data_IF_333175539473
#
_entry.id   IF_333175539473
#
_cell.length_a   1.000
_cell.length_b   1.000
_cell.length_c   1.000
_cell.angle_alpha   90.00
_cell.angle_beta   90.00
_cell.angle_gamma   90.00
#
_symmetry.space_group_name_H-M   'P 1'
#
loop_
_entity.id
_entity.type
_entity.pdbx_description
1 polymer ?
#
# COMPACT_ATOMS: atom_id res chain seq x y z
N UNK A 1 1.70 -8.46 -7.39
CA UNK A 1 3.01 -8.98 -6.87
C UNK A 1 2.87 -10.45 -7.17
N UNK A 2 2.91 -11.04 -8.27
CA UNK A 2 2.61 -12.56 -8.33
C UNK A 2 4.46 -12.95 -7.58
N UNK A 3 4.18 -14.17 -6.55
CA UNK A 3 5.00 -14.69 -5.98
C UNK A 3 5.32 -13.92 -4.52
N UNK A 4 4.48 -13.30 -4.10
CA UNK A 4 3.69 -13.46 -2.72
C UNK A 4 2.92 -13.80 -2.16
N UNK A 5 2.23 -14.79 -1.08
CA UNK A 5 1.75 -15.08 -0.54
C UNK A 5 0.23 -14.71 -0.28
N UNK A 6 0.14 -13.86 -1.53
CA UNK A 6 -1.42 -12.64 -1.32
C UNK A 6 -2.55 -13.68 -2.01
N UNK A 7 -2.47 -14.50 -2.86
CA UNK A 7 -3.14 -15.68 -3.51
C UNK A 7 -3.10 -17.42 -2.74
N UNK A 8 -2.79 -16.98 -1.35
CA UNK A 8 -2.48 -18.38 -1.10
C UNK A 8 -3.57 -19.25 -0.82
N UNK A 9 -4.90 -18.06 -0.81
CA UNK A 9 -6.37 -18.86 -0.70
C UNK A 9 -6.68 -19.26 -2.19
N UNK A 10 -6.09 -19.29 -3.51
CA UNK A 10 -6.61 -19.21 -4.80
C UNK A 10 -6.40 -20.86 -5.06
N UNK A 11 -7.48 -21.63 -4.95
CA UNK A 11 -7.28 -22.77 -5.73
C UNK A 11 -7.40 -22.92 -7.45
N UNK A 12 -7.23 -24.19 -8.45
CA UNK A 12 -7.51 -24.41 -9.42
C UNK A 12 -6.92 -23.48 -10.09
N UNK A 13 -7.88 -23.33 -11.67
CA UNK A 13 -7.46 -22.24 -12.24
C UNK A 13 -6.70 -20.79 -12.15
N UNK A 14 -7.81 -20.43 -10.63
CA UNK A 14 -7.09 -19.07 -10.29
C UNK A 14 -5.44 -18.99 -9.77
N UNK A 15 -5.55 -20.50 -9.18
CA UNK A 15 -4.46 -20.79 -8.77
C UNK A 15 -2.43 -20.60 -9.75
N UNK A 16 -3.35 -22.01 -11.05
CA UNK A 16 -2.46 -21.41 -12.07
C UNK A 16 -2.34 -20.29 -12.90
N UNK A 17 -3.43 -19.49 -13.03
CA UNK A 17 -2.94 -17.94 -13.72
C UNK A 17 -2.07 -17.17 -12.61
N UNK A 18 -1.73 -17.31 -11.13
CA UNK A 18 -1.48 -16.61 -10.37
C UNK A 18 -0.04 -16.65 -10.53
N UNK A 19 0.38 -18.68 -10.25
CA UNK A 19 1.78 -18.78 -10.67
C UNK A 19 2.48 -18.58 -12.17
N UNK A 20 1.61 -18.73 -13.39
CA UNK A 20 1.91 -18.75 -14.41
C UNK A 20 1.93 -17.65 -15.27
N UNK A 21 0.65 -17.42 -15.56
CA UNK A 21 0.35 -15.92 -16.15
C UNK A 21 0.69 -14.71 -15.89
N UNK A 22 0.40 -14.36 -14.20
CA UNK A 22 0.87 -12.72 -13.48
C UNK A 22 2.44 -12.65 -13.52
N UNK A 23 3.24 -13.86 -13.38
CA UNK A 23 4.71 -13.47 -13.76
C UNK A 23 5.33 -12.97 -15.30
N UNK A 24 4.45 -13.44 -15.64
CA UNK A 24 5.04 -13.26 -17.37
C UNK A 24 4.57 -12.07 -18.00
N UNK A 25 3.46 -11.39 -16.98
CA UNK A 25 2.85 -10.12 -17.47
C UNK A 25 3.49 -8.78 -16.94
N UNK A 26 4.43 -9.29 -15.58
CA UNK A 26 5.77 -8.66 -15.55
C UNK A 26 6.37 -7.90 -16.14
N UNK A 27 6.81 -8.69 -17.34
CA UNK A 27 7.69 -7.68 -18.15
C UNK A 27 6.47 -6.83 -19.93
N UNK A 28 5.25 -6.99 -19.15
CA UNK A 28 4.54 -6.10 -20.38
C UNK A 28 4.51 -4.73 -19.98
N UNK A 29 5.42 -3.60 -20.56
CA UNK A 29 5.16 -2.36 -20.64
C UNK A 29 3.83 -1.68 -20.04
N UNK A 30 3.29 -1.09 -19.03
CA UNK A 30 2.36 -0.35 -18.69
C UNK A 30 1.59 -1.40 -17.72
N UNK A 31 1.27 -2.40 -17.46
CA UNK A 31 1.01 -3.23 -16.56
C UNK A 31 1.39 -2.94 -15.16
N UNK A 32 1.05 -2.98 -14.17
CA UNK A 32 1.49 -2.33 -12.56
C UNK A 32 1.78 -3.49 -12.16
N UNK A 33 2.45 -4.46 -12.54
CA UNK A 33 2.66 -5.69 -11.86
C UNK A 33 4.31 -5.75 -11.72
N UNK A 34 5.16 -5.68 -10.62
CA UNK A 34 5.90 -5.68 -10.17
C UNK A 34 6.21 -7.33 -9.51
N UNK A 35 7.50 -7.77 -9.16
CA UNK A 35 8.21 -8.53 -8.83
C UNK A 35 8.58 -8.04 -7.37
N UNK A 36 8.56 -9.24 -6.54
CA UNK A 36 8.70 -8.79 -4.95
C UNK A 36 10.01 -7.84 -4.53
N UNK A 37 11.00 -8.65 -5.51
CA UNK A 37 12.26 -7.15 -5.14
C UNK A 37 12.41 -6.38 -5.83
N UNK A 38 11.56 -6.17 -6.96
CA UNK A 38 11.62 -4.92 -7.46
C UNK A 38 10.74 -3.49 -6.29
N UNK A 39 9.46 -4.17 -5.93
CA UNK A 39 8.80 -3.66 -4.72
C UNK A 39 10.01 -3.39 -3.65
N UNK A 40 10.15 -4.29 -3.06
CA UNK A 40 11.44 -3.96 -1.79
C UNK A 40 12.73 -3.02 -2.40
N UNK A 41 13.24 -2.93 -3.57
CA UNK A 41 14.00 -1.91 -3.79
C UNK A 41 13.45 -0.33 -3.74
N UNK A 42 12.33 -0.74 -4.05
CA UNK A 42 11.27 1.11 -4.39
C UNK A 42 11.25 1.27 -2.96
N UNK A 43 10.59 0.55 -1.96
CA UNK A 43 10.17 0.96 -0.59
C UNK A 43 11.46 1.06 -0.02
N UNK A 44 12.57 0.92 0.15
CA UNK A 44 13.85 0.89 0.45
C UNK A 44 14.40 2.45 0.06
N UNK A 45 14.52 2.66 -1.05
CA UNK A 45 14.42 3.93 -2.06
C UNK A 45 13.65 5.12 -0.74
N UNK A 46 12.14 4.88 -0.87
CA UNK A 46 11.50 5.61 -0.16
C UNK A 46 11.85 6.33 1.28
N UNK A 47 12.18 5.07 1.94
CA UNK A 47 12.55 5.30 3.49
C UNK A 47 14.24 5.88 3.83
N UNK A 48 15.03 5.46 2.68
CA UNK A 48 16.52 5.62 2.80
C UNK A 48 17.18 6.78 2.34
N UNK A 49 16.46 7.16 0.90
CA UNK A 49 17.20 8.17 0.32
C UNK A 49 16.76 9.45 0.80
N UNK A 50 18.03 10.38 0.65
CA UNK A 50 18.39 11.68 1.45
C UNK A 50 17.36 13.01 0.13
N UNK A 51 17.02 12.81 -0.72
CA UNK A 51 16.52 13.22 -1.81
C UNK A 51 14.92 13.42 -0.65
N UNK A 52 14.46 11.99 -0.70
CA UNK A 52 13.26 12.11 -0.31
C UNK A 52 12.90 12.52 1.44
N UNK A 53 13.91 12.80 1.72
CA UNK A 53 13.59 12.95 3.35
C UNK A 53 12.75 13.68 3.68
N UNK A 54 11.90 15.10 3.29
CA UNK A 54 11.42 16.14 3.17
C UNK A 54 10.15 15.62 2.58
N UNK A 55 9.72 14.73 1.70
CA UNK A 55 8.71 14.26 1.00
C UNK A 55 7.49 13.85 2.01
N UNK A 56 6.30 14.17 1.86
CA UNK A 56 5.33 13.81 2.78
C UNK A 56 3.97 14.10 2.09
N UNK A 57 2.61 13.31 1.87
CA UNK A 57 1.90 12.96 1.27
C UNK A 57 1.38 13.05 -0.55
N UNK A 58 2.72 12.16 -0.94
CA UNK A 58 2.56 12.25 -1.98
C UNK A 58 2.55 10.45 -2.39
N UNK A 59 2.18 9.78 -2.99
CA UNK A 59 1.86 8.68 -3.76
C UNK A 59 2.96 8.49 -4.65
N UNK A 60 3.67 6.70 -4.60
CA UNK A 60 4.62 6.25 -5.42
C UNK A 60 3.93 4.79 -6.26
N UNK A 61 4.28 4.75 -7.48
CA UNK A 61 4.17 3.61 -7.67
C UNK A 61 5.47 2.97 -8.28
N UNK A 62 6.14 2.29 -7.69
CA UNK A 62 7.58 1.86 -8.01
C UNK A 62 8.47 2.99 -7.45
N UNK A 63 9.37 3.45 -8.52
CA UNK A 63 10.24 4.19 -8.12
C UNK A 63 9.46 6.05 -8.18
N UNK A 64 8.58 6.36 -9.07
CA UNK A 64 7.49 7.06 -9.72
C UNK A 64 6.55 7.66 -8.90
N UNK A 65 6.66 9.06 -8.60
CA UNK A 65 5.40 9.56 -7.93
C UNK A 65 4.43 9.61 -9.13
N UNK A 66 3.56 9.21 -8.55
CA UNK A 66 1.81 9.41 -9.84
C UNK A 66 0.84 10.19 -8.45
N UNK A 67 -0.17 10.34 -9.03
CA UNK A 67 -1.37 10.59 -8.88
C UNK A 67 -2.12 8.97 -8.57
N UNK A 68 -3.03 8.94 -7.23
CA UNK A 68 -3.53 7.98 -6.94
C UNK A 68 -5.45 8.30 -7.26
N UNK A 69 -5.96 7.44 -6.92
CA UNK A 69 -7.31 7.73 -7.11
C UNK A 69 -8.29 8.87 -6.50
N UNK A 70 -8.91 9.56 -7.41
CA UNK A 70 -9.76 10.65 -6.90
C UNK A 70 -10.12 10.72 -5.32
N UNK A 71 -10.90 9.87 -4.74
CA UNK A 71 -11.85 9.25 -3.66
C UNK A 71 -10.33 9.71 -3.03
N UNK A 72 -9.21 9.18 -2.96
CA UNK A 72 -8.18 9.03 -1.75
C UNK A 72 -7.66 10.65 -1.89
N UNK A 73 -7.76 11.89 -2.15
CA UNK A 73 -7.81 13.03 -1.81
C UNK A 73 -9.07 13.53 -1.10
N UNK A 74 -9.84 13.01 -0.78
CA UNK A 74 -11.28 13.33 -0.43
C UNK A 74 -10.85 13.68 1.35
N UNK A 75 -10.99 14.57 1.71
CA UNK A 75 -10.61 14.72 3.30
C UNK A 75 -11.75 14.01 4.21
N UNK A 76 -12.77 14.14 4.01
CA UNK A 76 -13.84 13.99 4.51
C UNK A 76 -14.17 12.57 4.50
N UNK A 77 -14.03 11.85 3.44
CA UNK A 77 -14.02 10.37 3.67
C UNK A 77 -12.34 9.45 4.34
N UNK A 78 -10.91 10.69 4.43
CA UNK A 78 -10.34 10.39 5.11
C UNK A 78 -10.40 10.28 6.65
N UNK A 79 -11.29 11.62 6.85
CA UNK A 79 -11.51 11.66 8.50
C UNK A 79 -12.50 10.61 8.99
N UNK A 80 -13.83 10.35 8.32
CA UNK A 80 -14.22 9.58 8.58
C UNK A 80 -14.38 7.77 8.68
N UNK A 81 -13.02 7.42 8.02
CA UNK A 81 -12.45 6.30 7.78
C UNK A 81 -11.46 6.39 9.36
N UNK A 82 -10.46 7.32 9.50
CA UNK A 82 -9.94 7.31 10.49
C UNK A 82 -10.90 7.44 12.06
N UNK A 83 -11.76 7.51 11.97
CA UNK A 83 -12.41 8.02 13.45
C UNK A 83 -13.03 6.44 13.64
N UNK A 84 -14.09 5.78 12.50
CA UNK A 84 -14.94 4.72 12.55
C UNK A 84 -13.39 3.31 12.69
N UNK A 85 -12.16 3.67 12.38
CA UNK A 85 -11.24 2.50 12.47
C UNK A 85 -11.05 2.71 13.94
N UNK A 86 -10.70 3.78 14.52
CA UNK A 86 -10.74 3.65 16.10
C UNK A 86 -11.70 3.38 17.21
N UNK A 87 -13.27 3.41 16.40
CA UNK A 87 -14.55 2.86 17.19
C UNK A 87 -14.18 1.31 16.79
N UNK A 88 -13.85 0.55 15.90
CA UNK A 88 -13.61 -0.53 15.16
C UNK A 88 -12.77 -1.03 16.16
N UNK A 89 -11.34 -0.55 16.13
CA UNK A 89 -10.60 -0.93 16.80
C UNK A 89 -10.14 -1.06 18.13
N UNK A 90 -11.31 -0.09 19.24
CA UNK A 90 -11.27 -0.23 20.16
C UNK A 90 -10.25 0.94 20.79
N UNK A 91 -9.77 1.17 19.53
CA UNK A 91 -7.98 2.07 20.33
C UNK A 91 -8.50 3.31 21.19
N UNK A 92 -7.96 3.31 22.20
CA UNK A 92 -8.20 3.81 23.38
C UNK A 92 -7.30 4.96 23.33
N UNK A 93 -6.94 6.33 22.72
CA UNK A 93 -5.39 7.37 22.63
C UNK A 93 -5.31 7.32 24.45
N UNK A 94 -4.34 7.22 24.44
CA UNK A 94 -3.71 7.32 26.10
C UNK A 94 -3.82 8.60 26.82
N UNK A 95 -4.12 9.63 25.83
CA UNK A 95 -4.27 11.04 26.66
C UNK A 95 -5.50 11.09 27.18
N UNK A 96 -6.58 10.12 27.30
CA UNK A 96 -7.77 10.62 27.74
C UNK A 96 -8.12 10.01 28.99
N UNK A 97 -6.79 9.98 30.01
CA UNK A 97 -6.24 9.64 31.43
C UNK A 97 -5.63 11.13 32.27
N UNK A 98 -5.48 12.22 31.44
CA UNK A 98 -4.69 12.97 31.59
C UNK A 98 -5.37 14.47 32.41
N UNK A 99 -6.38 14.51 31.98
CA UNK A 99 -7.55 15.68 32.15
C UNK A 99 -8.37 15.95 33.36
N UNK A 100 -7.97 14.66 34.59
CA UNK A 100 -8.57 14.43 35.58
C UNK A 100 -7.53 14.59 36.83
N UNK A 101 -6.97 15.67 37.43
CA UNK A 101 -6.01 16.23 38.44
C UNK A 101 -6.02 17.52 38.86
#
# INVERSE_FOLDING_TARGET
MPGTGLARDYSGIQAFAWRYLLPALTVVPGVNVHTPGKSAEALARLVTDPELKTTSGQYFSGFRSTHSSADSYDRAKAADLWRTSIELTGFRSADSGAAKA
#
